data_IF_374027605179
#
_entry.id   IF_374027605179
#
_cell.length_a   1.000
_cell.length_b   1.000
_cell.length_c   1.000
_cell.angle_alpha   90.00
_cell.angle_beta   90.00
_cell.angle_gamma   90.00
#
_symmetry.space_group_name_H-M   'P 1'
#
loop_
_entity.id
_entity.type
_entity.pdbx_description
1 polymer ?
#
# COMPACT_ATOMS: atom_id res chain seq x y z
N UNK A 1 2.77 3.09 -15.19
CA UNK A 1 3.28 3.73 -13.83
C UNK A 1 4.03 3.13 -13.18
N UNK A 2 5.69 3.43 -12.68
CA UNK A 2 6.26 3.08 -12.11
C UNK A 2 6.00 2.40 -10.15
N UNK A 3 6.14 1.35 -10.03
CA UNK A 3 6.16 1.62 -8.67
C UNK A 3 6.83 2.55 -7.55
N UNK A 4 6.96 3.41 -6.49
CA UNK A 4 7.51 4.45 -5.78
C UNK A 4 8.67 3.14 -5.47
N UNK A 5 9.93 4.07 -5.16
CA UNK A 5 11.12 3.59 -4.73
C UNK A 5 10.59 2.75 -2.84
N UNK A 6 11.13 1.97 -2.48
CA UNK A 6 11.00 0.71 -1.36
C UNK A 6 11.12 2.01 0.00
N UNK A 7 12.51 2.74 -0.29
CA UNK A 7 12.45 4.01 0.62
C UNK A 7 11.70 5.60 0.31
N UNK A 8 10.28 5.57 -0.35
CA UNK A 8 9.98 6.60 -0.18
C UNK A 8 9.17 6.70 0.97
N UNK A 9 8.54 7.85 1.03
CA UNK A 9 8.14 8.36 2.78
C UNK A 9 6.23 7.99 2.07
N UNK A 10 5.86 7.45 0.88
CA UNK A 10 4.41 7.53 0.59
C UNK A 10 4.17 5.65 1.42
N UNK A 11 4.93 5.09 1.09
CA UNK A 11 4.90 3.78 1.67
C UNK A 11 4.57 3.98 3.77
N UNK A 12 5.69 4.72 3.89
CA UNK A 12 5.36 5.11 5.66
C UNK A 12 3.70 5.87 5.72
N UNK A 13 3.70 6.75 4.94
CA UNK A 13 2.07 7.44 5.19
C UNK A 13 0.97 6.49 4.85
N UNK A 14 1.31 5.33 3.57
CA UNK A 14 0.37 4.80 3.45
C UNK A 14 -0.49 3.32 4.97
N UNK A 15 1.10 3.51 5.28
CA UNK A 15 1.21 2.51 6.60
C UNK A 15 0.25 2.87 7.81
N UNK A 16 0.78 4.84 7.74
CA UNK A 16 -0.01 5.26 9.86
C UNK A 16 -1.28 5.75 8.92
N UNK A 17 -2.06 5.64 8.07
CA UNK A 17 -3.34 6.01 7.35
C UNK A 17 -3.93 6.11 6.51
N UNK A 18 -3.06 6.13 5.17
CA UNK A 18 -3.28 6.77 4.05
C UNK A 18 -3.25 5.54 3.11
N UNK A 19 -3.61 4.43 3.88
CA UNK A 19 -4.23 2.88 2.84
C UNK A 19 -6.04 2.96 3.13
N UNK A 20 -6.30 3.75 3.81
CA UNK A 20 -8.09 3.66 4.09
C UNK A 20 -8.38 4.89 2.82
N UNK A 21 -7.90 5.93 2.51
CA UNK A 21 -8.25 6.56 0.98
C UNK A 21 -7.72 5.67 -0.28
N UNK A 22 -7.00 5.01 -0.05
CA UNK A 22 -7.01 4.26 -1.51
C UNK A 22 -7.94 3.42 -1.77
N UNK A 23 -8.67 3.96 -2.85
CA UNK A 23 -9.80 3.30 -3.52
C UNK A 23 -9.44 2.12 -4.82
N UNK A 24 -9.60 1.13 -3.96
CA UNK A 24 -9.57 -0.08 -4.70
C UNK A 24 -10.81 -0.83 -5.29
N UNK A 25 -10.72 -1.82 -5.94
CA UNK A 25 -12.11 -2.30 -5.76
C UNK A 25 -11.60 -4.14 -5.91
N UNK A 26 -10.15 -4.21 -5.43
CA UNK A 26 -9.32 -5.52 -5.36
C UNK A 26 -9.74 -6.26 -4.21
N UNK A 27 -10.81 -7.11 -3.75
CA UNK A 27 -10.66 -7.63 -2.60
C UNK A 27 -9.13 -7.79 -2.03
N UNK A 28 -8.29 -7.94 -2.41
CA UNK A 28 -7.18 -8.65 -1.52
C UNK A 28 -6.32 -7.31 -1.13
N UNK A 29 -6.41 -6.37 -1.81
CA UNK A 29 -5.89 -5.11 -1.06
C UNK A 29 -6.54 -4.43 0.23
N UNK A 30 -7.97 -4.73 0.03
CA UNK A 30 -8.78 -4.47 0.92
C UNK A 30 -8.86 -5.34 2.24
N UNK A 31 -8.60 -6.48 1.67
CA UNK A 31 -7.92 -7.18 2.98
C UNK A 31 -7.11 -7.30 3.50
N UNK A 32 -6.33 -6.86 2.38
CA UNK A 32 -4.63 -6.25 3.22
C UNK A 32 -5.09 -4.92 4.13
N UNK A 33 -5.44 -3.91 3.86
CA UNK A 33 -5.93 -2.87 4.48
C UNK A 33 -6.53 -3.11 5.67
N UNK A 34 -7.05 -4.24 5.68
CA UNK A 34 -8.37 -4.40 6.94
C UNK A 34 -7.61 -5.25 7.98
N UNK A 35 -6.54 -6.35 7.55
CA UNK A 35 -5.60 -6.97 8.20
C UNK A 35 -4.28 -5.84 8.55
N UNK A 36 -3.57 -4.88 8.09
CA UNK A 36 -2.96 -3.73 8.39
C UNK A 36 -3.87 -2.75 9.48
N UNK A 37 -5.09 -2.42 9.67
CA UNK A 37 -5.96 -1.57 10.36
C UNK A 37 -5.50 -1.99 11.58
N UNK A 38 -5.85 -3.46 11.39
CA UNK A 38 -5.82 -4.22 13.00
C UNK A 38 -4.62 -5.14 13.45
N UNK A 39 -3.05 -5.16 12.76
CA UNK A 39 -2.51 -4.82 12.88
C UNK A 39 -1.51 -3.89 14.31
N UNK A 40 -1.08 -4.25 14.98
CA UNK A 40 -0.04 -3.33 15.99
C UNK A 40 0.86 -3.72 15.48
N UNK A 41 1.84 -3.77 14.33
CA UNK A 41 3.27 -3.99 13.88
C UNK A 41 3.69 -2.57 13.61
N UNK A 42 4.93 -2.04 13.90
CA UNK A 42 5.00 -1.05 13.64
C UNK A 42 5.19 -0.66 12.07
N UNK A 43 4.77 0.90 11.82
CA UNK A 43 4.40 1.50 10.56
C UNK A 43 5.89 1.51 9.58
N UNK A 44 7.01 1.01 10.13
CA UNK A 44 8.01 0.70 9.05
C UNK A 44 7.90 -0.73 8.70
N UNK A 45 7.30 -1.69 9.50
CA UNK A 45 7.31 -3.56 9.04
C UNK A 45 6.21 -3.13 8.32
N UNK A 46 4.84 -2.28 8.49
CA UNK A 46 3.96 -2.12 7.52
C UNK A 46 4.80 -1.63 6.29
N UNK A 47 5.77 -0.90 6.06
CA UNK A 47 5.06 -0.39 5.03
C UNK A 47 6.13 -0.96 3.93
N UNK A 48 7.13 -1.97 4.34
CA UNK A 48 7.87 -2.90 3.31
C UNK A 48 6.65 -4.59 3.43
N UNK A 49 6.20 -4.48 3.84
CA UNK A 49 4.92 -5.48 3.72
C UNK A 49 3.87 -4.77 2.78
N UNK A 50 3.63 -3.35 3.26
CA UNK A 50 2.97 -3.31 1.43
C UNK A 50 3.28 -2.75 0.23
N UNK A 51 4.95 -2.53 0.69
CA UNK A 51 5.75 -2.59 -1.05
C UNK A 51 5.84 -3.87 -1.44
N UNK A 52 6.10 -4.80 -0.25
CA UNK A 52 6.41 -6.23 -1.25
C UNK A 52 4.79 -7.04 -1.74
N UNK A 53 3.74 -6.06 -1.37
CA UNK A 53 2.57 -6.47 -1.79
C UNK A 53 2.01 -5.92 -3.41
N UNK A 54 2.29 -4.52 -3.64
CA UNK A 54 2.29 -3.67 -4.73
C UNK A 54 3.68 -3.74 -5.73
N UNK A 55 4.86 -4.50 -5.23
CA UNK A 55 5.66 -4.74 -6.28
C UNK A 55 5.38 -6.54 -6.53
N UNK A 56 5.04 -7.30 -5.99
CA UNK A 56 4.25 -8.51 -6.46
C UNK A 56 3.07 -8.53 -7.27
N UNK A 57 2.22 -7.76 -7.17
CA UNK A 57 1.24 -7.34 -8.04
C UNK A 57 0.59 -6.07 -8.86
N UNK A 58 2.14 -5.45 -9.18
CA UNK A 58 2.01 -4.35 -9.68
C UNK A 58 1.18 -4.24 -11.12
N UNK A 59 0.95 -5.17 -12.14
CA UNK A 59 0.61 -5.78 -12.87
C UNK A 59 -0.73 -5.52 -12.82
N UNK A 60 -1.63 -6.04 -11.92
CA UNK A 60 -3.21 -5.85 -11.34
C UNK A 60 -3.31 -4.84 -10.35
N UNK A 61 -2.57 -4.34 -10.26
CA UNK A 61 -3.04 -3.06 -8.73
C UNK A 61 -2.22 -1.76 -9.74
N UNK A 62 -2.25 -2.01 -11.28
CA UNK A 62 -2.16 -0.53 -12.00
C UNK A 62 -2.69 0.73 -11.27
N UNK A 63 -3.98 0.74 -11.32
CA UNK A 63 -4.97 1.78 -10.55
C UNK A 63 -4.66 2.05 -9.63
N UNK A 64 -4.06 1.75 -8.42
CA UNK A 64 -3.68 1.65 -7.15
C UNK A 64 -2.36 2.63 -7.40
N UNK A 65 -1.58 1.92 -8.26
CA UNK A 65 -0.07 2.61 -8.17
C UNK A 65 -0.38 3.60 -8.85
N UNK A 66 -1.29 3.94 -9.72
CA UNK A 66 -1.24 5.42 -10.29
C UNK A 66 -1.52 6.03 -9.17
N UNK A 67 -2.99 5.90 -8.48
CA UNK A 67 -2.97 6.36 -7.04
C UNK A 67 -2.51 6.90 -6.17
N UNK A 68 -1.17 5.99 -6.08
CA UNK A 68 0.00 5.93 -4.91
C UNK A 68 0.66 7.27 -5.34
N UNK A 69 1.22 7.91 -6.45
CA UNK A 69 1.66 8.86 -7.17
C UNK A 69 1.03 10.16 -6.92
N UNK A 70 -0.26 10.47 -6.53
CA UNK A 70 -1.42 10.88 -5.80
C UNK A 70 -1.47 11.45 -4.71
N UNK A 71 -0.94 10.72 -3.41
CA UNK A 71 -1.30 10.38 -2.18
C UNK A 71 0.33 10.68 -1.36
#
# INVERSE_FOLDING_TARGET
>A
MSLPAPGSPVWTRLASGGLSRLQTNHLGTQMLIKRLELSSTPPAAKAGEIYNYFAKWERTLANEVAQLARL
#
